data_IF_520635041995
#
_entry.id   IF_520635041995
#
_cell.length_a   1.000
_cell.length_b   1.000
_cell.length_c   1.000
_cell.angle_alpha   90.00
_cell.angle_beta   90.00
_cell.angle_gamma   90.00
#
_symmetry.space_group_name_H-M   'P 1'
#
loop_
_entity.id
_entity.type
_entity.pdbx_description
1 polymer ?
#
# COMPACT_ATOMS: atom_id res chain seq x y z
N UNK A 1 -7.64 0.15 -15.30
CA UNK A 1 -7.37 -1.40 -14.89
C UNK A 1 -8.25 -1.35 -13.67
N UNK A 2 -8.23 -2.90 -13.17
CA UNK A 2 -9.61 -2.87 -12.19
C UNK A 2 -8.80 -3.06 -11.17
N UNK A 3 -7.06 -4.34 -11.19
CA UNK A 3 -6.60 -4.20 -10.06
C UNK A 3 -4.58 -4.03 -10.57
N UNK A 4 -4.01 -3.36 -9.37
CA UNK A 4 -2.68 -3.05 -10.07
C UNK A 4 -2.10 -3.42 -8.88
N UNK A 5 -0.64 -4.00 -8.69
CA UNK A 5 0.32 -4.21 -7.52
C UNK A 5 1.72 -3.26 -7.79
N UNK A 6 1.76 -2.54 -6.68
CA UNK A 6 3.07 -1.46 -6.84
C UNK A 6 4.16 -2.76 -5.80
N UNK A 7 5.40 -3.12 -7.04
CA UNK A 7 6.14 -3.61 -5.88
C UNK A 7 7.16 -2.60 -5.40
N UNK A 8 7.53 -2.54 -3.90
CA UNK A 8 8.63 -1.17 -3.58
C UNK A 8 9.91 -1.88 -3.23
N UNK A 9 10.70 -1.00 -3.51
CA UNK A 9 12.40 -1.73 -3.48
C UNK A 9 12.44 -1.53 -1.79
N UNK A 10 12.59 -2.40 -1.06
CA UNK A 10 13.11 -2.38 0.47
C UNK A 10 12.61 -3.69 0.98
N UNK A 11 12.46 -4.26 2.05
CA UNK A 11 12.27 -5.88 2.62
C UNK A 11 10.85 -5.73 2.86
N UNK A 12 9.90 -5.68 1.86
CA UNK A 12 8.05 -6.47 2.23
C UNK A 12 7.30 -5.32 2.57
N UNK A 13 6.85 -4.85 1.29
CA UNK A 13 5.52 -4.32 1.32
C UNK A 13 5.17 -4.16 -0.46
N UNK A 14 3.69 -5.16 -0.71
CA UNK A 14 2.90 -4.72 -1.87
C UNK A 14 2.30 -3.84 -1.14
N UNK A 15 2.02 -2.71 -2.47
CA UNK A 15 0.92 -1.89 -2.42
C UNK A 15 -0.38 -2.15 -3.44
N UNK A 16 -1.45 -2.85 -2.91
CA UNK A 16 -2.62 -3.35 -4.31
C UNK A 16 -3.34 -2.13 -3.95
N UNK A 17 -4.19 -2.03 -5.04
CA UNK A 17 -4.63 -1.10 -5.78
C UNK A 17 -6.62 -2.17 -6.13
N UNK A 18 -7.61 -1.91 -5.54
CA UNK A 18 -8.72 -2.90 -6.31
C UNK A 18 -9.54 -1.99 -6.39
N UNK A 19 -9.86 -2.00 -7.71
CA UNK A 19 -11.06 -1.36 -8.10
C UNK A 19 -12.88 -2.36 -7.61
N UNK A 20 -13.25 -1.66 -7.03
CA UNK A 20 -14.94 -2.62 -6.47
C UNK A 20 -15.80 -1.54 -6.86
N UNK A 21 -17.11 -2.42 -7.06
CA UNK A 21 -18.08 -1.23 -7.86
C UNK A 21 -19.11 -1.31 -6.34
N UNK A 22 -19.72 -0.07 -5.42
CA UNK A 22 -20.39 -0.39 -4.70
C UNK A 22 -21.71 -0.66 -4.57
N UNK A 23 -22.64 -0.89 -3.67
CA UNK A 23 -23.40 -0.75 -3.79
C UNK A 23 -24.73 0.10 -4.07
N UNK A 24 -24.04 1.22 -4.27
CA UNK A 24 -24.96 2.45 -4.32
C UNK A 24 -24.13 3.36 -5.78
N UNK A 25 -24.19 2.60 -6.80
CA UNK A 25 -23.43 2.65 -7.92
C UNK A 25 -22.17 3.50 -8.15
N UNK A 26 -21.63 3.95 -6.90
CA UNK A 26 -20.21 4.52 -6.54
C UNK A 26 -19.52 3.65 -6.63
N UNK A 27 -17.94 4.00 -7.42
CA UNK A 27 -17.13 3.08 -7.64
C UNK A 27 -15.65 3.33 -6.32
N UNK A 28 -15.64 2.44 -5.75
CA UNK A 28 -14.46 2.83 -4.31
C UNK A 28 -13.20 1.94 -5.14
N UNK A 29 -12.15 2.15 -4.70
CA UNK A 29 -10.81 1.87 -4.74
C UNK A 29 -10.11 1.69 -3.78
N UNK A 30 -10.02 0.26 -3.48
CA UNK A 30 -9.15 0.27 -1.78
C UNK A 30 -7.38 0.39 -2.12
N UNK A 31 -6.90 0.85 -1.45
CA UNK A 31 -5.74 0.38 -1.35
C UNK A 31 -5.33 0.34 0.14
N UNK A 32 -4.06 -1.52 -0.66
CA UNK A 32 -3.67 -2.08 0.95
C UNK A 32 -2.45 -2.04 0.40
N UNK A 33 -1.40 -2.16 1.90
CA UNK A 33 -0.18 -2.54 2.27
C UNK A 33 -0.37 -3.47 2.94
N UNK A 34 1.08 -4.59 3.09
CA UNK A 34 1.07 -5.35 3.78
C UNK A 34 2.75 -5.02 4.71
N UNK A 35 2.54 -4.99 5.76
CA UNK A 35 3.85 -4.12 6.53
C UNK A 35 4.05 -4.92 7.69
N UNK A 36 5.50 -5.58 7.93
CA UNK A 36 5.51 -6.02 9.54
C UNK A 36 6.26 -4.99 10.29
N UNK A 37 5.47 -4.75 11.53
CA UNK A 37 5.78 -3.93 12.69
C UNK A 37 7.16 -4.44 13.08
N UNK A 38 7.58 -3.97 14.47
CA UNK A 38 8.53 -3.93 15.08
C UNK A 38 8.31 -5.29 16.04
N UNK A 39 7.52 -5.93 16.09
CA UNK A 39 7.46 -7.03 16.72
C UNK A 39 7.24 -8.20 15.65
N UNK A 40 8.06 -8.18 14.41
CA UNK A 40 7.71 -9.20 13.71
C UNK A 40 6.18 -9.64 13.05
N UNK A 41 5.21 -8.76 13.75
CA UNK A 41 3.95 -9.18 13.32
C UNK A 41 3.67 -8.89 11.78
N UNK A 42 3.40 -9.38 10.42
CA UNK A 42 2.44 -8.79 9.67
C UNK A 42 1.16 -8.17 10.14
N UNK A 43 0.80 -6.96 9.08
CA UNK A 43 0.13 -6.40 9.23
C UNK A 43 -0.57 -5.89 8.04
N UNK A 44 -1.86 -6.28 7.49
CA UNK A 44 -2.71 -5.50 6.38
C UNK A 44 -3.34 -4.20 6.80
N UNK A 45 -2.34 -3.18 5.86
CA UNK A 45 -3.55 -1.59 6.00
C UNK A 45 -4.28 -1.24 5.00
N UNK A 46 -5.17 -0.96 5.35
CA UNK A 46 -6.16 -0.49 3.67
C UNK A 46 -6.46 1.06 4.48
N UNK A 47 -6.91 1.61 3.23
CA UNK A 47 -7.74 2.79 2.71
C UNK A 47 -8.50 2.74 1.60
N UNK A 48 -9.70 3.37 1.58
CA UNK A 48 -10.59 3.30 1.27
C UNK A 48 -10.64 4.56 0.32
N UNK A 49 -10.64 5.09 -1.28
CA UNK A 49 -11.00 6.35 -1.85
C UNK A 49 -12.16 5.93 -2.89
N UNK A 50 -12.91 6.74 -2.38
CA UNK A 50 -14.94 6.78 -3.20
C UNK A 50 -14.64 7.67 -4.77
N UNK A 51 -15.31 7.48 -5.38
CA UNK A 51 -15.38 7.99 -6.62
C UNK A 51 -16.58 7.69 -7.37
N UNK A 52 -17.11 8.81 -7.85
CA UNK A 52 -18.31 9.49 -8.75
C UNK A 52 -18.86 8.06 -9.99
N UNK A 53 -17.53 7.87 -10.53
CA UNK A 53 -17.81 7.05 -12.00
C UNK A 53 -16.55 6.26 -11.87
N UNK A 54 -16.63 5.14 -12.72
CA UNK A 54 -16.02 4.42 -13.41
C UNK A 54 -14.46 4.74 -13.80
N UNK A 55 -14.65 5.62 -14.97
CA UNK A 55 -13.26 6.45 -15.16
C UNK A 55 -12.36 6.90 -14.46
N UNK A 56 -13.03 7.58 -13.11
CA UNK A 56 -12.26 8.32 -12.47
C UNK A 56 -11.45 7.32 -11.61
N UNK A 57 -12.18 6.73 -11.16
CA UNK A 57 -11.79 4.91 -10.03
C UNK A 57 -10.36 4.40 -10.99
N UNK A 58 -11.10 4.09 -12.00
CA UNK A 58 -10.09 3.14 -13.68
C UNK A 58 -8.62 4.31 -13.28
N UNK A 59 -8.58 5.65 -14.03
CA UNK A 59 -7.84 6.54 -14.27
C UNK A 59 -6.49 6.42 -12.60
N UNK A 60 -7.60 6.59 -11.07
CA UNK A 60 -6.78 6.60 -10.23
C UNK A 60 -5.74 5.20 -10.16
N UNK A 61 -6.54 4.14 -10.37
CA UNK A 61 -5.92 2.81 -10.29
C UNK A 61 -4.49 2.86 -11.26
N UNK A 62 -4.48 3.46 -12.86
CA UNK A 62 -4.08 3.73 -13.52
C UNK A 62 -2.69 4.71 -13.04
N UNK A 63 -3.17 5.51 -13.16
CA UNK A 63 -1.73 6.90 -12.52
C UNK A 63 -1.20 6.63 -11.64
N UNK A 64 -1.58 5.59 -10.24
CA UNK A 64 -1.20 5.29 -9.28
C UNK A 64 0.18 5.21 -9.12
N UNK A 65 1.17 5.57 -8.57
CA UNK A 65 2.82 5.74 -8.76
C UNK A 65 3.33 5.07 -7.55
N UNK A 66 4.70 4.52 -7.95
CA UNK A 66 5.54 4.41 -6.85
C UNK A 66 5.38 5.28 -5.82
N UNK A 67 5.83 6.56 -6.14
CA UNK A 67 6.09 7.26 -5.53
C UNK A 67 4.74 7.73 -4.30
N UNK A 68 3.45 6.95 -4.89
CA UNK A 68 2.21 7.61 -4.50
C UNK A 68 2.26 6.24 -3.31
N UNK A 69 2.79 5.24 -3.83
CA UNK A 69 2.67 3.94 -2.75
C UNK A 69 3.81 4.07 -1.93
N UNK A 70 4.78 4.48 -2.03
CA UNK A 70 5.83 4.82 -1.11
C UNK A 70 5.05 5.96 -0.11
N UNK A 71 4.57 6.79 -0.09
CA UNK A 71 3.83 8.02 0.29
C UNK A 71 3.02 7.69 1.14
N UNK A 72 2.14 6.69 0.54
CA UNK A 72 1.06 6.11 1.54
C UNK A 72 1.28 5.14 2.57
N UNK A 73 2.32 4.30 2.45
CA UNK A 73 3.06 3.55 3.43
C UNK A 73 3.90 4.08 4.60
N UNK A 74 4.50 5.49 3.79
CA UNK A 74 5.25 6.40 5.26
C UNK A 74 3.68 6.87 6.18
N UNK A 75 2.88 7.07 5.26
CA UNK A 75 1.84 8.08 6.43
C UNK A 75 0.92 6.62 7.14
N UNK A 76 1.05 4.97 6.70
CA UNK A 76 0.50 4.14 7.46
C UNK A 76 1.75 3.92 8.71
N UNK A 77 2.96 4.35 8.63
CA UNK A 77 3.55 3.59 9.81
C UNK A 77 3.85 4.85 10.43
N UNK A 78 3.56 5.76 10.00
CA UNK A 78 3.34 7.33 11.21
C UNK A 78 2.19 7.21 11.87
N UNK A 79 1.28 6.68 11.38
CA UNK A 79 -0.18 7.06 11.66
C UNK A 79 -0.62 5.52 13.29
N UNK A 80 -0.11 4.56 12.55
CA UNK A 80 -0.40 3.18 13.52
C UNK A 80 0.78 3.22 14.28
N UNK A 81 1.76 3.58 14.50
CA UNK A 81 3.18 3.12 15.02
C UNK A 81 3.68 2.17 14.58
N UNK A 82 3.60 2.12 13.48
CA UNK A 82 4.39 0.51 13.02
C UNK A 82 5.65 0.92 12.18
N UNK A 83 6.97 0.54 13.36
CA UNK A 83 8.29 0.79 12.93
C UNK A 83 8.33 -0.37 12.73
N UNK A 84 8.69 -0.46 10.89
CA UNK A 84 9.27 -0.93 10.06
C UNK A 84 10.38 -1.63 10.12
N UNK A 85 10.28 -2.89 10.51
CA UNK A 85 11.87 -3.80 10.61
C UNK A 85 13.01 -3.21 9.79
N UNK A 86 13.94 -2.35 9.91
CA UNK A 86 14.87 -2.78 9.12
C UNK A 86 15.81 -3.64 9.12
N UNK A 87 15.23 -5.16 8.42
CA UNK A 87 16.34 -6.00 8.45
C UNK A 87 17.71 -5.65 8.05
N UNK A 88 18.62 -5.14 9.02
CA UNK A 88 19.87 -4.53 8.47
C UNK A 88 20.50 -6.28 7.87
N UNK A 89 20.72 -5.51 6.65
CA UNK A 89 21.94 -6.55 6.11
C UNK A 89 23.47 -6.59 6.54
N UNK A 90 23.18 -6.30 7.82
CA UNK A 90 24.53 -5.98 8.43
C UNK A 90 24.92 -7.28 9.52
N UNK A 91 24.70 -8.46 8.77
CA UNK A 91 25.37 -9.85 9.20
C UNK A 91 26.44 -10.31 8.50
N UNK A 92 27.21 -9.49 7.92
CA UNK A 92 28.44 -9.76 6.74
C UNK A 92 29.52 -8.54 7.53
N UNK A 93 30.08 -8.92 8.58
CA UNK A 93 31.55 -8.33 8.64
C UNK A 93 31.96 -8.19 10.42
N UNK A 94 31.86 -9.78 10.49
CA UNK A 94 32.83 -9.68 12.10
C UNK A 94 33.41 -10.59 11.49
N UNK A 95 35.02 -10.11 10.79
CA UNK A 95 35.63 -11.30 10.30
C UNK A 95 37.12 -10.50 10.04
#
# INVERSE_FOLDING_TARGET
MNFKIINLPESQTDVCLHRDCGEDGKEIVRISAFVINSAGVELMVERVAEFRDVGSAKFFVDDYSERSAKGFLKLCVEEEGIRVGHFAADLAGVG
#
